data_IF_452286268308
#
_entry.id   IF_452286268308
#
_cell.length_a   1.000
_cell.length_b   1.000
_cell.length_c   1.000
_cell.angle_alpha   90.00
_cell.angle_beta   90.00
_cell.angle_gamma   90.00
#
_symmetry.space_group_name_H-M   'P 1'
#
loop_
_entity.id
_entity.type
_entity.pdbx_description
1 polymer ?
#
# COMPACT_ATOMS: atom_id res chain seq x y z
N UNK A 1 14.28 62.60 -13.57
CA UNK A 1 15.29 62.31 -12.20
C UNK A 1 14.58 61.13 -10.95
N UNK A 2 13.19 61.77 -11.06
CA UNK A 2 12.74 61.07 -9.88
C UNK A 2 12.32 59.06 -10.38
N UNK A 3 12.16 59.10 -11.72
CA UNK A 3 11.89 57.49 -11.99
C UNK A 3 13.24 56.73 -11.45
N UNK A 4 13.99 57.02 -11.82
CA UNK A 4 15.36 56.39 -11.16
C UNK A 4 15.61 56.14 -9.79
N UNK A 5 14.66 56.55 -8.75
CA UNK A 5 15.17 56.34 -7.75
C UNK A 5 13.97 55.63 -7.42
N UNK A 6 12.56 55.51 -7.70
CA UNK A 6 11.80 54.32 -7.24
C UNK A 6 11.86 53.10 -8.01
N UNK A 7 12.80 52.69 -8.96
CA UNK A 7 13.01 51.40 -9.49
C UNK A 7 14.22 50.92 -8.44
N UNK A 8 14.97 51.61 -8.03
CA UNK A 8 15.70 50.80 -7.26
C UNK A 8 14.97 51.13 -5.33
N UNK A 9 14.36 51.63 -5.08
CA UNK A 9 13.48 51.03 -4.29
C UNK A 9 12.87 50.00 -3.94
N UNK A 10 12.09 49.54 -5.37
CA UNK A 10 11.39 48.40 -5.78
C UNK A 10 12.85 47.63 -5.62
N UNK A 11 13.37 47.39 -6.29
CA UNK A 11 14.50 46.59 -6.40
C UNK A 11 15.13 46.06 -5.14
N UNK A 12 15.30 47.14 -3.96
CA UNK A 12 15.81 46.73 -2.44
C UNK A 12 15.21 46.50 -1.87
N UNK A 13 13.57 46.26 -1.90
CA UNK A 13 12.20 45.44 -1.74
C UNK A 13 12.25 44.22 -1.38
N UNK A 14 12.35 44.00 -2.88
CA UNK A 14 12.63 42.30 -3.21
C UNK A 14 13.52 41.78 -2.69
N UNK A 15 14.67 42.38 -2.91
CA UNK A 15 16.06 41.32 -2.36
C UNK A 15 15.78 41.31 -1.04
N UNK A 16 15.21 42.84 -0.57
CA UNK A 16 14.67 41.91 0.97
C UNK A 16 13.77 41.32 1.57
N UNK A 17 12.48 40.70 0.41
CA UNK A 17 11.63 39.78 0.78
C UNK A 17 12.46 38.32 0.44
N UNK A 18 13.31 38.42 -0.49
CA UNK A 18 13.44 36.77 -1.08
C UNK A 18 14.94 36.22 0.04
N UNK A 19 15.52 37.29 0.83
CA UNK A 19 16.33 37.39 2.09
C UNK A 19 15.82 36.48 3.12
N UNK A 20 14.61 37.49 3.71
CA UNK A 20 13.58 37.17 4.72
C UNK A 20 13.25 35.70 4.12
N UNK A 21 12.43 35.25 3.30
CA UNK A 21 11.68 34.22 2.48
C UNK A 21 12.85 32.84 2.48
N UNK A 22 14.07 33.33 2.41
CA UNK A 22 15.36 32.15 2.51
C UNK A 22 15.51 32.02 3.67
N UNK A 23 15.74 33.14 4.27
CA UNK A 23 15.93 32.79 6.01
C UNK A 23 14.75 31.80 6.91
N UNK A 24 13.55 32.26 6.66
CA UNK A 24 12.69 31.71 7.24
C UNK A 24 12.61 30.06 6.38
N UNK A 25 13.24 29.50 5.35
CA UNK A 25 12.80 28.53 4.85
C UNK A 25 14.81 27.77 5.34
N UNK A 26 15.71 28.45 5.53
CA UNK A 26 16.43 27.91 6.55
C UNK A 26 16.05 27.51 8.05
N UNK A 27 15.69 28.26 8.09
CA UNK A 27 15.06 28.29 9.99
C UNK A 27 14.47 27.02 10.48
N UNK A 28 13.44 26.76 9.04
CA UNK A 28 12.53 25.90 9.03
C UNK A 28 13.12 24.22 8.76
N UNK A 29 14.25 24.41 7.90
CA UNK A 29 15.41 23.07 7.93
C UNK A 29 15.97 23.04 9.41
N UNK A 30 16.60 24.14 9.40
CA UNK A 30 16.89 23.82 10.90
C UNK A 30 16.51 23.19 12.07
N UNK A 31 14.95 23.64 12.14
CA UNK A 31 14.19 22.67 13.12
C UNK A 31 13.96 21.45 12.87
N UNK A 32 13.92 20.56 12.04
CA UNK A 32 13.68 19.19 11.68
C UNK A 32 14.57 18.72 13.00
N UNK A 33 13.92 18.48 13.86
CA UNK A 33 14.34 17.33 14.97
C UNK A 33 15.29 16.38 14.48
N UNK A 34 16.58 16.39 14.67
CA UNK A 34 17.14 14.87 14.49
C UNK A 34 16.47 13.84 15.04
N UNK A 35 17.00 12.47 14.19
CA UNK A 35 16.56 11.20 14.44
C UNK A 35 16.97 10.94 16.02
N UNK A 36 17.90 11.41 16.71
CA UNK A 36 18.01 11.30 18.17
C UNK A 36 17.49 12.35 18.96
N UNK A 37 16.55 13.43 18.51
CA UNK A 37 15.41 14.50 19.35
C UNK A 37 14.39 13.80 19.35
N UNK A 38 14.13 13.77 17.81
CA UNK A 38 12.53 12.97 18.00
C UNK A 38 12.82 11.58 18.65
N UNK A 39 13.53 10.40 18.69
CA UNK A 39 13.83 9.86 19.77
C UNK A 39 13.14 9.66 21.16
N UNK A 40 14.41 10.52 21.86
CA UNK A 40 13.94 11.54 22.81
C UNK A 40 12.61 11.90 23.06
N UNK A 41 12.22 12.79 22.29
CA UNK A 41 10.61 13.14 22.30
C UNK A 41 9.72 11.88 22.73
N UNK A 42 9.83 10.56 21.78
CA UNK A 42 8.78 9.66 21.44
C UNK A 42 9.00 9.23 23.07
N UNK A 43 10.24 8.63 22.95
CA UNK A 43 10.77 8.21 24.51
C UNK A 43 10.16 8.84 26.03
N UNK A 44 10.31 10.29 25.79
CA UNK A 44 9.34 11.37 27.19
C UNK A 44 8.02 10.93 26.83
N UNK A 45 7.60 11.00 26.05
CA UNK A 45 5.87 10.97 25.88
C UNK A 45 5.67 9.75 26.07
N UNK A 46 5.85 8.30 25.61
CA UNK A 46 5.41 7.27 25.66
C UNK A 46 6.04 6.53 27.28
N UNK A 47 7.34 6.90 27.86
CA UNK A 47 7.65 6.68 29.29
C UNK A 47 6.93 6.79 30.61
N UNK A 48 5.78 8.45 29.73
CA UNK A 48 4.58 8.49 31.21
C UNK A 48 3.82 7.69 31.08
N UNK A 49 3.18 7.34 29.64
CA UNK A 49 2.18 6.35 29.47
C UNK A 49 2.54 4.98 30.23
N UNK A 50 1.89 4.10 31.21
CA UNK A 50 1.70 3.28 31.46
C UNK A 50 1.64 2.16 30.85
N UNK A 51 2.44 1.20 30.44
CA UNK A 51 2.54 0.41 29.59
C UNK A 51 1.58 -0.51 29.94
N UNK A 52 -0.27 -0.71 29.24
CA UNK A 52 -1.08 -1.23 29.36
C UNK A 52 -0.39 -2.76 28.94
N UNK A 53 -1.25 -3.94 29.82
CA UNK A 53 -0.93 -5.43 29.39
C UNK A 53 -1.47 -5.80 27.94
N UNK A 54 -1.77 -4.98 27.27
CA UNK A 54 -2.45 -5.47 26.16
C UNK A 54 -1.28 -4.85 24.72
N UNK A 55 -0.65 -3.43 25.51
CA UNK A 55 0.68 -3.19 24.75
C UNK A 55 1.47 -4.33 24.86
N UNK A 56 2.09 -4.68 25.97
CA UNK A 56 2.98 -5.69 26.05
C UNK A 56 2.69 -6.64 25.40
N UNK A 57 1.75 -7.26 25.36
CA UNK A 57 1.21 -8.46 24.32
C UNK A 57 1.69 -8.10 23.01
N UNK A 58 1.30 -7.17 22.64
CA UNK A 58 1.22 -6.79 21.07
C UNK A 58 2.85 -6.53 21.17
N UNK A 59 4.36 -5.77 21.94
CA UNK A 59 4.97 -6.01 21.71
C UNK A 59 5.66 -7.10 21.79
N UNK A 60 5.19 -7.84 22.29
CA UNK A 60 5.80 -9.67 22.38
C UNK A 60 5.25 -10.08 21.10
N UNK A 61 4.39 -9.92 20.54
CA UNK A 61 3.91 -10.91 19.58
C UNK A 61 5.16 -10.35 18.55
N UNK A 62 5.34 -8.84 18.31
CA UNK A 62 5.86 -8.23 17.49
C UNK A 62 7.23 -8.40 17.40
N UNK A 63 8.27 -9.16 18.66
CA UNK A 63 9.48 -9.65 18.95
C UNK A 63 9.43 -10.81 18.27
N UNK A 64 8.01 -11.76 18.84
CA UNK A 64 8.33 -13.42 18.15
C UNK A 64 8.09 -13.54 16.53
N UNK A 65 7.06 -12.30 16.24
CA UNK A 65 7.43 -12.66 14.70
C UNK A 65 8.32 -12.10 14.30
N UNK A 66 9.81 -11.07 14.41
CA UNK A 66 10.74 -10.37 13.67
C UNK A 66 11.76 -11.34 14.30
N UNK A 67 11.75 -12.37 15.62
CA UNK A 67 12.58 -13.53 15.54
C UNK A 67 12.34 -14.92 14.38
N UNK A 68 11.26 -15.34 14.31
CA UNK A 68 10.91 -16.10 13.76
C UNK A 68 11.15 -15.83 12.06
N UNK A 69 10.66 -14.53 11.72
CA UNK A 69 11.38 -14.38 10.24
C UNK A 69 12.87 -14.09 10.24
N UNK A 70 13.09 -14.15 10.98
CA UNK A 70 14.98 -14.02 11.11
C UNK A 70 15.80 -15.37 10.94
N UNK A 71 14.68 -16.35 11.73
CA UNK A 71 15.61 -17.85 11.50
C UNK A 71 14.20 -18.46 10.48
N UNK A 72 13.90 -18.11 9.79
CA UNK A 72 13.28 -18.81 8.69
C UNK A 72 14.07 -19.07 7.56
N UNK A 73 14.05 -20.08 7.01
CA UNK A 73 14.63 -20.70 5.64
C UNK A 73 14.83 -19.67 4.37
N UNK A 74 13.54 -18.85 4.47
CA UNK A 74 12.76 -18.38 3.15
C UNK A 74 12.47 -16.86 4.03
N UNK A 75 13.38 -15.88 4.41
CA UNK A 75 12.18 -14.72 5.31
C UNK A 75 11.50 -13.95 4.34
N UNK A 76 10.62 -13.51 4.49
CA UNK A 76 9.31 -12.14 3.91
C UNK A 76 10.64 -10.99 3.91
N UNK A 77 11.09 -10.77 2.81
CA UNK A 77 11.79 -9.49 2.65
C UNK A 77 11.03 -8.39 1.73
N UNK A 78 10.77 -7.46 1.84
CA UNK A 78 9.38 -6.27 1.37
C UNK A 78 10.30 -6.06 0.38
N UNK A 79 9.41 -6.96 -1.06
CA UNK A 79 9.81 -6.49 -2.35
C UNK A 79 9.75 -4.58 -2.40
N UNK A 80 10.79 -4.09 -3.63
CA UNK A 80 10.56 -2.44 -3.45
C UNK A 80 9.26 -2.91 -4.83
N UNK A 81 8.62 -2.12 -5.06
CA UNK A 81 7.26 -1.81 -5.97
C UNK A 81 8.20 -1.90 -7.35
N UNK A 82 8.07 -2.82 -8.37
CA UNK A 82 8.60 -2.70 -9.50
C UNK A 82 7.93 -2.22 -10.84
N UNK A 83 6.62 -2.63 -10.29
CA UNK A 83 5.48 -1.29 -11.53
C UNK A 83 5.44 -2.46 -13.03
N UNK A 84 6.37 -3.24 -13.09
CA UNK A 84 6.34 -3.09 -14.35
C UNK A 84 5.43 -4.23 -15.26
N UNK A 85 4.35 -4.84 -14.37
CA UNK A 85 2.81 -6.01 -14.66
C UNK A 85 2.35 -4.90 -15.11
N UNK A 86 1.94 -4.33 -16.14
CA UNK A 86 1.07 -3.25 -16.76
C UNK A 86 0.10 -3.68 -17.66
N UNK A 87 -0.97 -2.75 -18.20
CA UNK A 87 -1.87 -3.23 -19.01
C UNK A 87 -2.23 -1.37 -19.83
N UNK A 88 -2.13 -0.80 -20.63
CA UNK A 88 -1.94 0.27 -20.00
C UNK A 88 -2.11 1.49 -18.99
N UNK A 89 -2.92 1.88 -18.64
CA UNK A 89 -3.21 2.69 -17.80
C UNK A 89 -2.97 2.28 -16.05
N UNK A 90 -3.01 0.78 -16.10
CA UNK A 90 -3.17 -0.07 -15.22
C UNK A 90 -1.93 -0.57 -14.84
N UNK A 91 -1.02 -0.88 -13.90
CA UNK A 91 -0.02 -0.78 -13.02
C UNK A 91 -0.17 -2.12 -12.01
N UNK A 92 0.14 -3.04 -11.35
CA UNK A 92 0.34 -3.48 -9.95
C UNK A 92 1.90 -3.38 -10.06
N UNK A 93 2.25 -2.95 -8.59
CA UNK A 93 3.61 -3.72 -7.67
C UNK A 93 4.05 -4.78 -8.32
N UNK A 94 4.07 -5.79 -8.25
CA UNK A 94 4.64 -6.86 -8.34
C UNK A 94 3.42 -8.10 -8.97
N UNK A 95 4.50 -9.11 -9.45
CA UNK A 95 3.73 -10.23 -10.33
C UNK A 95 3.55 -11.67 -9.66
N UNK A 96 4.10 -11.39 -8.22
CA UNK A 96 4.18 -12.37 -7.09
C UNK A 96 3.92 -11.99 -5.97
N UNK A 97 3.09 -12.75 -5.38
CA UNK A 97 2.88 -12.17 -3.78
C UNK A 97 2.34 -13.20 -3.04
N UNK A 98 2.45 -12.60 -1.71
CA UNK A 98 2.53 -13.68 -0.40
C UNK A 98 1.37 -13.64 0.54
N UNK A 99 0.61 -14.60 0.93
CA UNK A 99 -0.54 -14.48 1.82
C UNK A 99 -0.23 -13.44 2.74
N UNK A 100 -1.13 -12.41 2.63
CA UNK A 100 -1.17 -11.75 3.24
C UNK A 100 -0.11 -10.23 3.19
N UNK A 101 0.15 -10.51 1.21
CA UNK A 101 0.42 -9.10 1.16
C UNK A 101 -0.41 -8.57 0.37
N UNK A 102 -0.27 -6.86 0.30
CA UNK A 102 -1.01 -6.37 -0.65
C UNK A 102 -0.84 -6.19 -1.65
N UNK A 103 -1.80 -5.84 -2.80
CA UNK A 103 -1.33 -6.26 -3.98
C UNK A 103 -1.86 -3.97 -4.19
N UNK A 104 -1.10 -3.63 -5.00
CA UNK A 104 -1.09 -2.52 -5.26
C UNK A 104 -1.88 -2.60 -6.54
N UNK A 105 -2.55 -1.29 -6.97
CA UNK A 105 -3.11 -1.23 -8.46
C UNK A 105 -3.24 0.78 -8.28
N UNK A 106 -2.34 0.39 -9.14
CA UNK A 106 -2.31 1.96 -10.11
C UNK A 106 -3.02 2.19 -11.00
N UNK A 107 -3.68 3.42 -11.78
CA UNK A 107 -4.12 4.15 -12.43
C UNK A 107 -3.59 5.15 -12.66
N UNK A 108 -3.33 5.77 -13.92
CA UNK A 108 -2.48 6.62 -14.48
C UNK A 108 -2.54 6.80 -15.97
N UNK A 109 -2.75 8.15 -16.49
CA UNK A 109 -3.37 8.14 -17.79
C UNK A 109 -4.28 7.45 -18.62
N UNK A 110 -5.25 7.28 -17.65
CA UNK A 110 -6.45 6.74 -18.18
C UNK A 110 -7.25 8.17 -19.32
N UNK A 111 -7.99 7.81 -20.15
CA UNK A 111 -8.63 9.16 -20.76
C UNK A 111 -10.10 9.27 -19.84
N UNK A 112 -9.86 10.53 -19.90
CA UNK A 112 -11.02 11.49 -18.67
C UNK A 112 -12.60 10.85 -18.94
N UNK A 113 -13.29 10.38 -19.78
CA UNK A 113 -13.78 9.98 -20.70
C UNK A 113 -14.34 8.29 -20.19
N UNK A 114 -13.36 7.44 -19.86
CA UNK A 114 -13.58 6.17 -19.81
C UNK A 114 -13.05 5.82 -18.12
N UNK A 115 -14.88 5.02 -17.57
CA UNK A 115 -15.26 3.98 -16.50
C UNK A 115 -15.24 2.88 -16.77
N UNK A 116 -15.05 2.23 -15.73
CA UNK A 116 -15.43 0.93 -15.99
C UNK A 116 -15.24 0.51 -14.24
N UNK A 117 -14.66 -0.81 -14.69
CA UNK A 117 -14.88 -1.75 -13.12
C UNK A 117 -13.54 -2.50 -13.57
N UNK A 118 -12.54 -2.18 -12.49
CA UNK A 118 -11.04 -3.79 -12.38
C UNK A 118 -12.18 -4.95 -11.43
N UNK A 119 -12.04 -5.81 -11.82
CA UNK A 119 -12.36 -7.37 -11.69
C UNK A 119 -11.55 -8.17 -11.33
N UNK A 120 -11.17 -8.24 -9.98
CA UNK A 120 -10.22 -9.30 -9.46
C UNK A 120 -11.06 -10.86 -9.64
N UNK A 121 -10.18 -12.06 -10.02
CA UNK A 121 -10.63 -13.15 -10.20
C UNK A 121 -9.31 -14.05 -9.06
N UNK A 122 -9.93 -14.78 -8.24
CA UNK A 122 -9.57 -16.24 -7.77
C UNK A 122 -9.25 -17.08 -8.65
N UNK A 123 -8.14 -18.08 -8.80
CA UNK A 123 -8.19 -19.72 -9.23
C UNK A 123 -8.93 -20.12 -8.14
N UNK A 124 -10.24 -20.65 -8.75
CA UNK A 124 -10.84 -21.83 -8.41
C UNK A 124 -10.07 -23.37 -8.67
N UNK A 125 -9.82 -23.88 -7.61
CA UNK A 125 -9.33 -25.20 -7.69
C UNK A 125 -10.56 -26.57 -8.43
N UNK A 126 -10.15 -27.08 -9.26
CA UNK A 126 -10.64 -27.88 -10.11
C UNK A 126 -12.02 -27.43 -10.89
N UNK A 127 -12.19 -25.78 -11.41
CA UNK A 127 -13.21 -25.77 -11.71
C UNK A 127 -13.11 -25.20 -12.81
N UNK A 128 -13.39 -25.16 -13.87
CA UNK A 128 -13.29 -24.45 -15.32
C UNK A 128 -13.69 -22.68 -15.28
N UNK A 129 -13.99 -22.54 -13.85
CA UNK A 129 -14.57 -21.07 -13.72
C UNK A 129 -13.60 -20.05 -12.61
N UNK A 130 -13.34 -18.90 -13.04
CA UNK A 130 -12.74 -17.96 -12.23
C UNK A 130 -13.94 -17.64 -11.30
N UNK A 131 -13.75 -17.38 -9.90
CA UNK A 131 -14.20 -16.36 -8.73
C UNK A 131 -14.17 -15.30 -8.75
N UNK A 132 -15.35 -14.37 -9.14
CA UNK A 132 -14.99 -12.82 -8.35
C UNK A 132 -14.72 -12.68 -7.26
N UNK A 133 -13.38 -12.08 -6.59
CA UNK A 133 -13.14 -11.88 -5.55
C UNK A 133 -13.26 -10.48 -5.19
N UNK A 134 -13.23 -8.80 -5.74
CA UNK A 134 -13.41 -8.09 -5.71
C UNK A 134 -13.74 -7.43 -6.81
N UNK A 135 -14.21 -6.24 -7.15
CA UNK A 135 -15.05 -5.46 -8.36
C UNK A 135 -14.25 -3.50 -7.63
N UNK A 136 -13.69 -3.00 -8.28
CA UNK A 136 -13.45 -2.13 -7.86
C UNK A 136 -13.34 -1.06 -8.91
N UNK A 137 -14.53 -0.13 -8.91
CA UNK A 137 -14.75 1.25 -9.85
C UNK A 137 -13.73 1.93 -9.97
N UNK A 138 -13.36 2.53 -11.05
CA UNK A 138 -12.15 2.95 -11.55
C UNK A 138 -13.60 4.51 -12.35
N UNK A 139 -13.22 5.89 -12.94
CA UNK A 139 -13.24 6.94 -13.39
C UNK A 139 -12.16 7.85 -14.10
N UNK A 140 -12.33 7.56 -15.34
CA UNK A 140 -10.98 8.81 -15.69
C UNK A 140 -10.76 10.06 -15.57
N UNK A 141 -11.99 10.73 -14.71
CA UNK A 141 -12.31 11.85 -14.59
C UNK A 141 -11.45 12.52 -13.37
N UNK A 142 -11.09 11.34 -12.95
CA UNK A 142 -10.06 11.73 -11.40
C UNK A 142 -9.07 10.98 -12.13
N UNK A 143 -7.75 12.21 -11.69
CA UNK A 143 -6.94 12.26 -12.33
C UNK A 143 -5.51 10.98 -11.97
N UNK A 144 -5.94 10.64 -10.31
CA UNK A 144 -4.71 9.26 -10.07
C UNK A 144 -5.37 8.70 -8.71
N UNK A 145 -5.64 7.24 -9.47
CA UNK A 145 -6.39 6.66 -8.53
C UNK A 145 -5.58 5.56 -8.34
N UNK A 146 -4.89 5.14 -6.61
CA UNK A 146 -4.44 4.37 -6.07
C UNK A 146 -5.00 3.69 -5.55
N UNK A 147 -5.43 2.10 -5.90
CA UNK A 147 -6.03 1.29 -5.04
C UNK A 147 -5.30 -0.28 -4.34
N UNK A 148 -5.63 -0.68 -3.29
CA UNK A 148 -4.76 -2.11 -2.72
C UNK A 148 -6.11 -3.40 -2.56
N UNK A 149 -5.96 -4.09 -2.41
CA UNK A 149 -6.75 -5.45 -1.57
C UNK A 149 -5.59 -6.35 -1.26
N UNK A 150 -6.16 -6.94 -0.14
CA UNK A 150 -5.01 -8.07 0.22
C UNK A 150 -5.92 -9.72 -0.30
N UNK A 151 -5.32 -10.23 -0.49
CA UNK A 151 -5.71 -11.92 -0.74
C UNK A 151 -5.88 -12.75 0.44
N UNK A 152 -7.21 -13.42 0.59
CA UNK A 152 -7.71 -13.27 1.79
C UNK A 152 -8.89 -14.28 2.46
N UNK A 153 -8.63 -15.44 3.10
CA UNK A 153 -10.10 -15.88 3.47
C UNK A 153 -11.66 -15.10 3.07
N UNK A 154 -12.46 -15.93 2.57
CA UNK A 154 -13.56 -15.05 2.53
C UNK A 154 -14.76 -16.10 2.38
N UNK A 155 -15.53 -16.27 4.16
CA UNK A 155 -16.77 -17.26 4.03
C UNK A 155 -17.90 -16.44 3.24
N UNK A 156 -17.95 -15.60 2.77
CA UNK A 156 -19.26 -14.87 1.82
C UNK A 156 -19.17 -15.78 0.29
N UNK A 157 -17.73 -15.49 -0.62
CA UNK A 157 -17.34 -16.02 -0.97
C UNK A 157 -17.14 -17.70 -1.55
N UNK A 158 -16.79 -18.43 -0.10
CA UNK A 158 -16.81 -19.51 0.06
C UNK A 158 -15.40 -19.70 -0.16
N UNK A 159 -14.39 -18.81 0.20
CA UNK A 159 -12.82 -18.73 0.16
C UNK A 159 -12.40 -19.19 1.49
N UNK A 160 -12.56 -21.04 1.54
CA UNK A 160 -12.31 -21.17 3.09
C UNK A 160 -10.92 -21.76 3.81
N UNK A 161 -10.20 -22.01 2.78
CA UNK A 161 -8.63 -22.08 3.23
C UNK A 161 -7.75 -21.95 2.00
N UNK A 162 -6.64 -21.76 2.16
CA UNK A 162 -5.50 -21.00 1.48
C UNK A 162 -5.19 -21.48 0.44
N UNK A 163 -5.62 -22.81 0.05
CA UNK A 163 -4.98 -23.44 -1.05
C UNK A 163 -6.32 -22.77 -2.39
N UNK A 164 -7.36 -22.57 -1.46
CA UNK A 164 -7.79 -21.30 -3.06
C UNK A 164 -7.51 -20.03 -2.74
N UNK A 165 -6.33 -20.16 -2.59
CA UNK A 165 -5.84 -18.54 -2.87
C UNK A 165 -4.60 -18.79 -3.48
N UNK A 166 -4.15 -19.78 -3.41
CA UNK A 166 -2.74 -20.14 -4.28
C UNK A 166 -3.31 -19.97 -5.77
N UNK A 167 -2.26 -19.96 -6.28
CA UNK A 167 -2.75 -19.72 -7.93
C UNK A 167 -2.40 -18.49 -8.58
N UNK A 168 -2.84 -18.75 -10.15
CA UNK A 168 -2.69 -17.29 -10.93
C UNK A 168 -4.18 -16.59 -11.07
N UNK A 169 -4.18 -15.46 -10.29
CA UNK A 169 -5.02 -14.13 -10.28
C UNK A 169 -5.25 -13.86 -11.67
N UNK A 170 -6.43 -13.40 -11.68
CA UNK A 170 -6.58 -12.44 -13.42
C UNK A 170 -7.32 -10.97 -12.55
N UNK A 171 -6.70 -9.68 -13.28
CA UNK A 171 -7.57 -9.03 -13.04
C UNK A 171 -8.31 -8.53 -14.65
N UNK A 172 -9.06 -7.88 -14.15
CA UNK A 172 -10.10 -7.69 -15.75
C UNK A 172 -10.30 -6.23 -15.62
N UNK A 173 -10.38 -5.47 -16.96
CA UNK A 173 -11.04 -4.22 -16.84
C UNK A 173 -12.19 -3.99 -17.85
N UNK A 174 -12.90 -4.14 -17.27
CA UNK A 174 -14.79 -4.40 -17.63
C UNK A 174 -15.08 -3.02 -17.87
N UNK A 175 -15.27 -2.50 -19.25
CA UNK A 175 -15.22 -0.89 -20.05
C UNK A 175 -14.03 -0.74 -20.72
N UNK A 176 -13.26 -1.32 -20.75
CA UNK A 176 -12.05 -0.81 -21.58
C UNK A 176 -11.59 -2.16 -22.46
N UNK A 177 -10.61 -2.13 -23.51
CA UNK A 177 -9.80 -2.93 -24.32
C UNK A 177 -9.12 -2.88 -23.66
N UNK A 178 -8.23 -2.92 -22.73
CA UNK A 178 -7.24 -3.45 -22.26
C UNK A 178 -6.86 -4.42 -21.78
N UNK A 179 -6.17 -5.35 -22.18
CA UNK A 179 -5.87 -6.73 -21.93
C UNK A 179 -5.53 -7.15 -19.69
N UNK A 180 -6.05 -8.57 -19.96
CA UNK A 180 -5.99 -8.86 -18.40
C UNK A 180 -4.88 -8.64 -18.12
N UNK A 181 -4.01 -8.18 -16.84
CA UNK A 181 -3.47 -8.22 -16.03
C UNK A 181 -3.28 -9.42 -15.40
N UNK A 182 -2.17 -10.63 -15.58
CA UNK A 182 -2.22 -11.73 -14.27
C UNK A 182 -1.27 -11.88 -13.55
N UNK A 183 -0.87 -11.99 -12.41
CA UNK A 183 -0.51 -12.35 -11.19
C UNK A 183 -0.75 -13.66 -10.20
N UNK A 184 0.51 -13.92 -9.64
CA UNK A 184 0.15 -14.98 -8.92
C UNK A 184 0.31 -15.21 -7.55
N UNK A 185 -0.53 -15.60 -6.72
CA UNK A 185 -0.07 -15.93 -5.38
C UNK A 185 0.44 -17.29 -4.93
N UNK A 186 1.33 -16.98 -3.81
CA UNK A 186 2.20 -18.26 -3.99
C UNK A 186 1.67 -18.89 -2.26
N UNK A 187 1.98 -19.89 -2.08
CA UNK A 187 1.68 -20.60 -0.57
C UNK A 187 2.98 -20.48 0.11
N UNK A 188 3.11 -19.44 0.29
CA UNK A 188 4.17 -18.39 1.54
C UNK A 188 2.95 -16.96 2.15
N UNK A 189 2.97 -17.33 3.73
CA UNK A 189 2.71 -16.34 4.70
C UNK A 189 3.59 -15.40 5.15
N UNK A 190 3.04 -14.04 4.59
CA UNK A 190 3.75 -12.92 5.64
C UNK A 190 4.24 -13.18 7.38
N UNK A 191 5.46 -13.17 7.91
CA UNK A 191 5.30 -13.60 9.00
C UNK A 191 4.52 -12.89 10.02
N UNK A 192 3.82 -13.27 11.07
CA UNK A 192 2.60 -12.58 11.97
C UNK A 192 1.11 -12.51 10.91
N UNK A 193 0.97 -13.01 10.26
CA UNK A 193 -0.41 -13.20 9.40
C UNK A 193 -0.66 -14.66 9.73
N UNK A 194 -0.14 -15.49 10.04
CA UNK A 194 -0.52 -16.96 10.43
C UNK A 194 -2.08 -16.86 10.77
N UNK A 195 -2.25 -16.59 11.58
CA UNK A 195 -3.71 -16.32 12.44
C UNK A 195 -4.89 -16.08 11.21
N UNK A 196 -5.16 -15.43 9.96
CA UNK A 196 -5.69 -14.85 9.39
C UNK A 196 -6.05 -15.95 8.19
N UNK A 197 -5.27 -16.90 8.41
CA UNK A 197 -5.26 -17.83 7.35
C UNK A 197 -5.43 -18.91 7.69
N UNK A 198 -5.54 -19.18 8.84
CA UNK A 198 -6.16 -20.76 9.79
C UNK A 198 -7.65 -21.14 8.66
N UNK A 199 -7.46 -22.28 8.46
CA UNK A 199 -8.95 -22.76 7.69
C UNK A 199 -10.14 -22.17 8.11
N UNK A 200 -11.37 -22.01 7.85
CA UNK A 200 -12.64 -21.24 8.39
C UNK A 200 -13.22 -22.83 8.66
N UNK A 201 -14.02 -23.32 9.42
CA UNK A 201 -14.37 -24.39 10.37
C UNK A 201 -15.52 -24.24 8.96
N UNK A 202 -15.90 -25.50 8.92
CA UNK A 202 -16.82 -25.84 7.79
C UNK A 202 -17.94 -26.29 8.43
N UNK A 203 -19.23 -25.27 8.84
CA UNK A 203 -20.03 -25.43 9.70
C UNK A 203 -21.49 -25.11 9.58
N UNK A 204 -21.63 -23.51 8.78
CA UNK A 204 -22.96 -23.12 8.66
C UNK A 204 -22.87 -22.08 7.68
N UNK A 205 -22.79 -22.37 6.69
CA UNK A 205 -22.55 -21.59 5.50
C UNK A 205 -21.77 -21.86 4.49
N UNK A 206 -20.93 -21.02 3.56
CA UNK A 206 -20.70 -20.92 2.62
C UNK A 206 -19.15 -22.36 2.31
N UNK A 207 -19.00 -22.26 4.11
CA UNK A 207 -17.84 -22.72 4.27
C UNK A 207 -18.13 -24.17 5.04
#
# INVERSE_FOLDING_TARGET
>A
MNQFKIGISIILAIIAIITISSFQYYQLIENELTDEEWREQINQKYNNQTVTPEIEKLLDIVKDTKIQNEQSEDPFIPRIPEWTNASGPFLIDNDEYWLGQKVFVNISGIDEKDKGRINVYVPVVNEDYMLRYSSIEFDGSIGRNNYYFTPGLSESLGICSTDQLIGKWVMRFEGTQYPDITFTVVDKIIPGYELMFETIPTGNGFC
#
